data_IF_938237338070
#
_entry.id   IF_938237338070
#
_cell.length_a   1.000
_cell.length_b   1.000
_cell.length_c   1.000
_cell.angle_alpha   90.00
_cell.angle_beta   90.00
_cell.angle_gamma   90.00
#
_symmetry.space_group_name_H-M   'P 1'
#
loop_
_entity.id
_entity.type
_entity.pdbx_description
1 polymer ?
#
# COMPACT_ATOMS: atom_id res chain seq x y z
N UNK A 1 5.14 18.02 -18.36
CA UNK A 1 4.38 17.79 -17.69
C UNK A 1 4.77 16.41 -16.87
N UNK A 2 4.90 16.16 -15.82
CA UNK A 2 5.31 15.23 -15.12
C UNK A 2 4.16 14.49 -13.98
N UNK A 3 2.99 14.97 -14.58
CA UNK A 3 1.66 14.38 -13.06
C UNK A 3 1.42 12.83 -13.38
N UNK A 4 1.82 12.42 -15.39
CA UNK A 4 0.66 11.62 -15.49
C UNK A 4 0.81 10.53 -14.70
N UNK A 5 2.11 9.59 -14.40
CA UNK A 5 2.24 8.41 -13.47
C UNK A 5 1.76 8.73 -12.31
N UNK A 6 1.82 9.48 -11.61
CA UNK A 6 1.41 9.72 -10.28
C UNK A 6 -0.32 9.78 -10.38
N UNK A 7 -0.44 10.98 -11.63
CA UNK A 7 -2.04 11.13 -11.69
C UNK A 7 -2.81 9.92 -11.76
N UNK A 8 -2.77 8.70 -12.33
CA UNK A 8 -3.15 7.77 -12.74
C UNK A 8 -3.88 7.06 -11.51
N UNK A 9 -2.57 6.47 -10.74
CA UNK A 9 -2.63 6.10 -9.34
C UNK A 9 -3.91 6.71 -8.38
N UNK A 10 -3.52 7.86 -8.64
CA UNK A 10 -4.02 9.14 -7.25
C UNK A 10 -5.60 9.40 -8.24
N UNK A 11 -5.93 9.58 -9.12
CA UNK A 11 -7.38 9.46 -9.98
C UNK A 11 -8.29 8.19 -9.53
N UNK A 12 -7.28 7.21 -9.30
CA UNK A 12 -8.06 5.50 -9.32
C UNK A 12 -8.75 5.76 -8.14
N UNK A 13 -7.57 6.01 -6.75
CA UNK A 13 -7.97 5.72 -5.46
C UNK A 13 -8.94 6.87 -5.04
N UNK A 14 -9.01 8.32 -5.48
CA UNK A 14 -10.21 9.20 -5.78
C UNK A 14 -10.91 8.84 -6.22
N UNK A 15 -11.50 8.18 -7.23
CA UNK A 15 -12.45 7.81 -7.85
C UNK A 15 -13.09 6.49 -6.64
N UNK A 16 -12.56 5.66 -6.59
CA UNK A 16 -12.82 4.39 -5.50
C UNK A 16 -13.10 5.37 -3.89
N UNK A 17 -12.72 5.93 -3.45
CA UNK A 17 -13.02 7.24 -2.25
C UNK A 17 -14.33 7.98 -2.71
N UNK A 18 -14.93 7.95 -3.78
CA UNK A 18 -16.31 8.87 -4.38
C UNK A 18 -16.81 7.90 -4.43
N UNK A 19 -16.71 6.61 -4.62
CA UNK A 19 -17.91 5.67 -4.48
C UNK A 19 -18.70 5.54 -3.15
N UNK A 20 -20.19 5.96 -3.52
CA UNK A 20 -21.09 5.73 -2.46
C UNK A 20 -20.64 4.55 -1.41
N UNK A 21 -20.51 3.40 -1.72
CA UNK A 21 -20.30 1.87 -1.20
C UNK A 21 -18.97 2.19 -0.68
N UNK A 22 -18.14 2.98 -0.98
CA UNK A 22 -16.78 2.93 0.01
C UNK A 22 -16.86 4.04 0.33
N UNK A 23 -17.75 4.98 0.52
CA UNK A 23 -17.85 5.85 1.92
C UNK A 23 -18.51 5.03 3.00
N UNK A 24 -19.26 4.33 2.48
CA UNK A 24 -20.18 3.42 3.92
C UNK A 24 -19.43 2.53 4.05
N UNK A 25 -18.64 1.72 3.31
CA UNK A 25 -17.77 1.04 4.07
C UNK A 25 -16.46 1.19 4.98
N UNK A 26 -16.51 3.31 4.69
CA UNK A 26 -15.12 3.34 5.45
C UNK A 26 -15.85 3.26 6.40
N UNK A 27 -17.06 4.44 6.72
CA UNK A 27 -17.02 4.18 8.42
C UNK A 27 -17.41 2.93 8.62
N UNK A 28 -16.96 1.76 8.55
CA UNK A 28 -17.35 0.28 8.74
C UNK A 28 -16.50 -0.15 8.88
N UNK A 29 -15.20 0.00 7.98
CA UNK A 29 -14.02 -0.81 7.14
C UNK A 29 -12.88 -0.51 8.28
N UNK A 30 -12.95 0.51 9.39
CA UNK A 30 -11.54 0.83 10.56
C UNK A 30 -11.28 -0.08 10.91
N UNK A 31 -12.49 -1.00 11.86
CA UNK A 31 -12.44 -2.64 12.08
C UNK A 31 -11.64 -3.61 11.32
N UNK A 32 -12.36 -3.42 10.05
CA UNK A 32 -11.56 -4.76 9.26
C UNK A 32 -10.58 -4.50 8.15
N UNK A 33 -9.92 -3.23 8.46
CA UNK A 33 -8.52 -2.81 8.30
C UNK A 33 -7.59 -4.03 8.74
N UNK A 34 -7.30 -4.82 7.97
CA UNK A 34 -6.69 -6.30 8.55
C UNK A 34 -5.05 -6.08 8.23
N UNK A 35 -4.60 -5.21 7.60
CA UNK A 35 -2.81 -4.79 6.80
C UNK A 35 -2.80 -4.16 8.01
N UNK A 36 -3.36 -3.15 8.22
CA UNK A 36 -2.99 -2.44 9.30
C UNK A 36 -3.00 -3.49 10.67
N UNK A 37 -4.06 -3.80 11.30
CA UNK A 37 -4.17 -4.80 12.11
C UNK A 37 -3.06 -5.58 12.23
N UNK A 38 -2.74 -6.39 11.20
CA UNK A 38 -1.60 -7.44 10.78
C UNK A 38 -0.16 -6.22 11.25
N UNK A 39 0.51 -5.69 10.65
CA UNK A 39 1.39 -4.71 10.30
C UNK A 39 1.48 -4.27 12.07
N UNK A 40 0.72 -3.93 12.79
CA UNK A 40 0.66 -3.28 14.00
C UNK A 40 1.24 -4.05 14.86
N UNK A 41 0.24 -5.69 14.83
CA UNK A 41 0.53 -6.60 15.76
C UNK A 41 1.96 -7.42 15.66
N UNK A 42 2.26 -7.54 14.24
CA UNK A 42 3.21 -8.34 13.89
C UNK A 42 4.75 -7.82 13.21
N UNK A 43 4.56 -6.69 12.33
CA UNK A 43 5.52 -6.34 11.53
C UNK A 43 6.22 -4.70 12.27
N UNK A 44 5.46 -3.79 12.80
CA UNK A 44 6.42 -2.53 13.14
C UNK A 44 6.67 -2.61 14.66
N UNK A 45 7.86 -2.10 14.65
CA UNK A 45 8.73 -1.25 15.86
C UNK A 45 8.45 -0.42 16.23
N UNK A 46 7.36 0.40 16.98
CA UNK A 46 7.07 1.13 17.61
C UNK A 46 7.93 2.37 17.43
N UNK A 47 9.26 1.96 18.11
CA UNK A 47 10.54 2.00 18.83
C UNK A 47 11.40 3.21 17.67
N UNK A 48 11.31 1.98 16.84
CA UNK A 48 12.33 2.22 15.58
C UNK A 48 12.13 2.35 13.79
N UNK A 49 10.73 1.83 14.06
CA UNK A 49 10.23 2.03 12.64
C UNK A 49 9.89 3.35 12.26
N UNK A 50 9.97 3.79 10.94
CA UNK A 50 9.31 4.66 10.02
C UNK A 50 8.55 3.87 9.08
N UNK A 51 7.29 4.47 9.11
CA UNK A 51 5.86 3.52 8.64
C UNK A 51 5.59 4.41 7.76
N UNK A 52 5.57 4.05 6.42
CA UNK A 52 4.42 4.83 5.25
C UNK A 52 2.70 4.22 5.06
N UNK A 53 1.78 4.73 5.25
CA UNK A 53 0.71 4.24 4.50
C UNK A 53 0.51 4.57 3.54
N UNK A 54 0.64 4.01 2.11
CA UNK A 54 0.66 4.02 1.09
C UNK A 54 -0.93 3.77 0.64
N UNK A 55 -1.52 4.94 0.08
CA UNK A 55 -3.05 4.91 -0.08
C UNK A 55 -3.83 5.42 0.96
N UNK A 56 -3.06 5.79 1.50
CA UNK A 56 -3.79 6.56 2.93
C UNK A 56 -5.30 7.21 2.93
N UNK A 57 -5.45 7.61 1.50
CA UNK A 57 -6.94 8.34 1.15
C UNK A 57 -6.84 9.92 1.58
N UNK A 58 -7.72 10.66 1.21
CA UNK A 58 -8.00 12.03 1.73
C UNK A 58 -7.82 12.48 3.48
N UNK A 59 -8.39 11.23 3.97
CA UNK A 59 -8.23 11.74 4.80
C UNK A 59 -7.56 11.45 6.07
N UNK A 60 -6.49 10.57 5.59
CA UNK A 60 -5.19 9.87 6.10
C UNK A 60 -5.44 9.28 7.48
N UNK A 61 -6.56 8.84 7.75
CA UNK A 61 -7.22 8.10 8.52
C UNK A 61 -5.77 7.41 9.83
N UNK A 62 -5.74 6.21 9.15
CA UNK A 62 -4.72 5.45 10.03
C UNK A 62 -2.90 6.18 10.24
N UNK A 63 -2.78 6.11 9.43
CA UNK A 63 -1.50 7.46 9.72
C UNK A 63 -1.74 8.53 10.78
N UNK A 64 -2.82 9.03 10.94
CA UNK A 64 -2.96 10.29 11.52
C UNK A 64 -3.25 9.43 13.23
N UNK A 65 -4.37 8.70 13.07
CA UNK A 65 -4.39 7.12 14.36
C UNK A 65 -3.34 6.86 14.77
N UNK A 66 -2.15 6.37 14.17
CA UNK A 66 -0.82 5.90 14.59
C UNK A 66 0.25 6.75 15.24
N UNK A 67 0.28 8.10 14.57
CA UNK A 67 0.80 9.28 15.07
C UNK A 67 0.28 9.48 16.23
N UNK A 68 -0.92 9.74 16.54
CA UNK A 68 -1.71 10.15 18.12
C UNK A 68 -1.45 8.61 19.15
N UNK A 69 -0.81 7.48 18.45
CA UNK A 69 -0.46 6.45 19.42
C UNK A 69 0.66 6.53 19.47
N UNK A 70 1.76 7.28 19.04
CA UNK A 70 3.62 7.64 18.89
C UNK A 70 4.26 6.67 18.09
N UNK A 71 3.48 5.95 16.97
CA UNK A 71 4.25 5.61 15.66
C UNK A 71 4.61 6.60 15.09
N UNK A 72 6.01 6.46 14.27
CA UNK A 72 6.40 7.25 13.26
C UNK A 72 5.95 7.25 11.65
N UNK A 73 4.45 7.32 11.51
CA UNK A 73 3.55 7.00 10.26
C UNK A 73 3.40 8.49 9.45
N UNK A 74 3.46 8.00 8.29
CA UNK A 74 3.38 9.45 7.32
C UNK A 74 2.54 8.43 6.47
N UNK A 75 1.36 9.38 5.72
CA UNK A 75 0.26 9.14 4.60
C UNK A 75 0.52 9.45 3.18
N UNK A 76 0.82 8.41 2.55
CA UNK A 76 0.57 8.96 0.82
C UNK A 76 -0.70 8.64 0.10
N UNK A 77 -0.89 9.75 -1.09
CA UNK A 77 -2.42 9.37 -1.28
C UNK A 77 -2.02 10.92 -2.16
N UNK A 78 -2.79 10.91 -3.52
CA UNK A 78 -2.59 12.05 -4.62
C UNK A 78 -3.33 13.23 -3.89
N UNK A 79 -4.17 13.28 -3.16
CA UNK A 79 -5.01 14.23 -2.57
C UNK A 79 -4.38 14.66 -1.01
N UNK A 80 -2.88 14.39 -0.90
CA UNK A 80 -2.13 14.86 0.37
C UNK A 80 -0.70 14.88 -0.39
N UNK A 81 -0.51 15.96 -1.48
CA UNK A 81 0.62 16.19 -2.45
C UNK A 81 1.57 17.00 -1.64
N UNK A 82 0.77 18.26 -0.65
CA UNK A 82 1.76 18.92 0.05
C UNK A 82 1.94 18.08 1.27
N UNK A 83 2.33 16.58 1.44
CA UNK A 83 2.84 16.14 2.99
C UNK A 83 4.42 16.27 2.44
N UNK A 84 5.51 16.75 3.01
CA UNK A 84 6.40 16.02 3.41
C UNK A 84 6.91 14.65 3.40
N UNK A 85 7.30 13.85 2.42
CA UNK A 85 7.79 12.22 2.82
C UNK A 85 9.23 12.22 2.96
N UNK A 86 9.12 10.89 3.71
CA UNK A 86 10.57 10.45 3.69
C UNK A 86 11.16 9.47 2.83
N UNK A 87 12.32 9.88 2.42
CA UNK A 87 13.04 9.01 1.04
C UNK A 87 12.62 7.21 1.00
N UNK A 88 12.25 6.82 2.40
CA UNK A 88 12.47 5.46 2.33
C UNK A 88 11.89 5.67 3.82
N UNK A 89 11.33 4.15 3.92
CA UNK A 89 10.60 3.26 5.40
C UNK A 89 11.02 2.11 5.45
N UNK A 90 10.64 1.52 6.53
CA UNK A 90 10.82 0.22 7.51
C UNK A 90 9.99 -0.68 6.95
N UNK A 91 8.77 -0.22 7.09
CA UNK A 91 7.30 -0.79 6.71
C UNK A 91 6.73 0.27 6.07
N UNK A 92 5.72 -0.50 4.83
CA UNK A 92 4.78 0.02 3.94
C UNK A 92 3.25 -0.46 3.86
N UNK A 93 2.22 0.28 4.17
CA UNK A 93 1.52 -1.15 4.46
C UNK A 93 0.23 -0.03 3.57
N UNK A 94 0.02 -1.56 2.57
CA UNK A 94 -0.88 -1.22 1.29
C UNK A 94 -2.36 -1.83 1.18
N UNK A 95 -3.21 -1.10 1.47
CA UNK A 95 -4.89 -1.51 1.74
C UNK A 95 -4.94 -1.25 1.02
N UNK A 96 -6.15 -2.36 0.39
CA UNK A 96 -6.68 -2.20 -1.01
C UNK A 96 -6.91 -1.21 -1.86
N UNK A 97 -5.04 -1.17 -2.07
CA UNK A 97 -4.85 -0.31 -3.26
C UNK A 97 -4.84 -0.89 -4.37
N UNK A 98 -4.06 -2.25 -4.58
CA UNK A 98 -3.59 -3.04 -5.77
C UNK A 98 -4.98 -3.45 -6.48
N UNK A 99 -5.75 -4.02 -5.61
CA UNK A 99 -6.70 -4.60 -6.15
C UNK A 99 -7.90 -3.38 -6.72
N UNK A 100 -7.45 -2.11 -6.47
CA UNK A 100 -8.78 -0.69 -7.31
C UNK A 100 -7.83 -0.46 -8.74
N UNK A 101 -6.66 -0.73 -8.92
CA UNK A 101 -5.81 -0.28 -10.25
C UNK A 101 -6.68 -1.15 -11.22
N UNK A 102 -7.00 -0.26 -12.67
CA UNK A 102 -7.82 -0.23 -13.69
C UNK A 102 -6.62 -0.99 -14.59
N UNK A 103 -6.02 -0.86 -14.80
CA UNK A 103 -5.05 -1.13 -16.05
C UNK A 103 -3.83 -1.67 -15.31
N UNK A 104 -2.85 -2.53 -16.52
CA UNK A 104 -1.39 -3.23 -16.03
C UNK A 104 -0.77 -2.14 -15.96
N UNK A 105 -0.90 -0.83 -16.51
CA UNK A 105 0.23 0.47 -16.61
C UNK A 105 0.32 0.66 -15.37
N UNK A 106 -1.00 1.26 -14.88
CA UNK A 106 -1.39 1.51 -13.57
C UNK A 106 -0.79 0.99 -12.20
N UNK A 107 -0.90 -0.39 -12.72
CA UNK A 107 -0.46 -1.30 -11.15
C UNK A 107 0.96 -1.19 -11.40
N UNK A 108 1.43 -1.38 -12.62
CA UNK A 108 3.13 -1.19 -12.54
C UNK A 108 3.60 0.11 -12.18
N UNK A 109 2.99 0.94 -12.34
CA UNK A 109 3.52 2.37 -11.52
C UNK A 109 3.17 2.37 -9.97
N UNK A 110 2.17 2.54 -9.32
CA UNK A 110 1.84 1.94 -8.39
C UNK A 110 3.12 0.83 -7.70
N UNK A 111 3.31 -0.31 -8.34
CA UNK A 111 4.40 -1.10 -7.36
C UNK A 111 5.99 -0.41 -7.65
N UNK A 112 5.90 0.04 -8.98
CA UNK A 112 7.20 1.53 -8.58
C UNK A 112 7.57 2.07 -8.38
N UNK A 113 6.10 2.99 -7.20
CA UNK A 113 5.91 4.09 -6.24
C UNK A 113 6.63 3.09 -5.03
N UNK A 114 5.93 2.27 -4.67
CA UNK A 114 5.97 1.61 -3.58
C UNK A 114 7.42 0.98 -3.19
N UNK A 115 7.86 0.46 -4.09
CA UNK A 115 9.28 0.01 -4.24
C UNK A 115 10.36 1.53 -4.03
N UNK A 116 9.98 2.57 -5.01
CA UNK A 116 10.93 3.78 -4.14
C UNK A 116 10.99 4.18 -3.33
N UNK A 117 9.85 3.86 -2.47
CA UNK A 117 9.51 4.74 -1.33
C UNK A 117 10.47 3.02 -0.11
N UNK A 118 10.94 2.43 -0.57
CA UNK A 118 11.66 1.16 0.31
C UNK A 118 12.90 0.98 0.25
N UNK A 119 13.83 0.42 1.13
CA UNK A 119 15.22 0.45 1.14
C UNK A 119 15.21 -1.15 2.07
N UNK A 120 16.54 -1.67 1.68
CA UNK A 120 17.01 -3.18 2.37
C UNK A 120 16.44 -3.06 3.95
N UNK A 121 15.68 -4.05 3.98
CA UNK A 121 14.80 -4.25 5.19
C UNK A 121 13.52 -4.15 5.37
N UNK A 122 13.10 -3.20 3.99
CA UNK A 122 11.88 -2.97 4.10
C UNK A 122 10.94 -3.89 4.04
N UNK A 123 9.77 -4.21 4.82
CA UNK A 123 8.60 -4.78 4.82
C UNK A 123 7.25 -4.31 4.57
N UNK A 124 6.89 -5.05 2.94
CA UNK A 124 5.38 -4.77 2.35
C UNK A 124 4.94 -5.03 3.23
N UNK A 125 3.43 -4.69 3.40
CA UNK A 125 2.32 -5.14 4.09
C UNK A 125 0.77 -5.07 3.35
N UNK A 126 0.29 -6.20 2.18
CA UNK A 126 -0.24 -5.54 1.66
C UNK A 126 -1.15 -7.08 1.19
N UNK A 127 -2.61 -6.58 0.38
CA UNK A 127 -3.58 -7.46 0.72
C UNK A 127 -3.91 -7.15 -1.26
N UNK A 128 -4.01 -8.65 -1.67
CA UNK A 128 -5.40 -8.82 -2.78
C UNK A 128 -6.21 -9.78 -2.74
N UNK A 129 -6.98 -9.81 -3.22
CA UNK A 129 -8.36 -10.73 -3.62
C UNK A 129 -8.21 -11.13 -5.11
N UNK A 130 -8.51 -12.85 -4.73
CA UNK A 130 -8.48 -14.29 -5.56
C UNK A 130 -9.30 -13.68 -6.92
N UNK A 131 -9.87 -12.57 -7.06
CA UNK A 131 -10.89 -12.12 -7.58
C UNK A 131 -11.46 -10.77 -8.02
N UNK A 132 -10.46 -9.45 -8.22
CA UNK A 132 -10.13 -8.55 -8.17
C UNK A 132 -11.25 -7.89 -9.31
N UNK A 133 -12.30 -6.56 -8.95
CA UNK A 133 -13.03 -6.57 -9.96
C UNK A 133 -12.58 -6.22 -11.11
N UNK A 134 -11.32 -5.37 -11.44
CA UNK A 134 -10.91 -4.36 -12.10
C UNK A 134 -9.76 -5.79 -12.91
N UNK A 135 -8.78 -5.99 -12.74
CA UNK A 135 -8.27 -6.65 -13.38
C UNK A 135 -8.64 -8.86 -13.14
N UNK A 136 -9.58 -9.13 -13.73
CA UNK A 136 -9.92 -10.38 -13.10
C UNK A 136 -9.47 -11.20 -12.95
N UNK A 137 -8.49 -11.21 -14.68
CA UNK A 137 -7.45 -12.26 -14.64
C UNK A 137 -5.96 -12.51 -13.73
N UNK A 138 -6.17 -11.12 -13.18
CA UNK A 138 -4.56 -11.32 -11.93
C UNK A 138 -5.10 -12.24 -11.17
N UNK A 139 -4.16 -12.84 -10.83
CA UNK A 139 -4.37 -13.71 -9.98
C UNK A 139 -3.33 -13.24 -8.99
N UNK A 140 -3.47 -13.97 -7.11
CA UNK A 140 -3.06 -13.62 -5.87
C UNK A 140 -1.45 -13.72 -6.21
N UNK A 141 -0.51 -15.39 -6.94
CA UNK A 141 0.49 -15.54 -7.24
C UNK A 141 0.80 -14.53 -8.37
N UNK A 142 0.35 -14.00 -9.36
CA UNK A 142 0.48 -13.10 -10.33
C UNK A 142 1.05 -11.44 -9.70
N UNK A 143 0.00 -11.15 -8.67
CA UNK A 143 0.56 -9.80 -8.07
C UNK A 143 1.91 -9.77 -7.07
N UNK A 144 1.80 -11.41 -6.00
CA UNK A 144 3.42 -11.50 -5.55
C UNK A 144 4.08 -11.68 -6.52
N UNK A 145 3.98 -12.31 -7.84
CA UNK A 145 5.27 -12.39 -9.07
C UNK A 145 5.73 -11.00 -9.66
N UNK A 146 4.66 -9.95 -9.55
CA UNK A 146 4.73 -8.64 -10.27
C UNK A 146 5.60 -7.93 -9.04
N UNK A 147 4.87 -8.10 -7.47
CA UNK A 147 6.17 -6.83 -6.25
C UNK A 147 7.44 -7.34 -6.45
N UNK A 148 7.51 -9.04 -6.91
CA UNK A 148 9.12 -9.66 -6.49
C UNK A 148 9.47 -9.26 -7.65
N UNK A 149 8.93 -8.91 -9.00
CA UNK A 149 9.89 -8.57 -10.12
C UNK A 149 10.54 -7.25 -10.14
N UNK A 150 9.18 -5.76 -9.80
CA UNK A 150 9.72 -5.14 -9.73
C UNK A 150 10.61 -4.68 -8.43
N UNK A 151 10.87 -5.16 -6.94
CA UNK A 151 11.76 -5.40 -6.04
C UNK A 151 13.59 -6.11 -6.59
N UNK A 152 13.16 -6.99 -7.36
CA UNK A 152 14.30 -7.38 -8.03
C UNK A 152 15.34 -6.55 -9.14
N UNK A 153 14.26 -5.43 -9.86
CA UNK A 153 14.43 -5.12 -10.41
C UNK A 153 15.20 -3.72 -9.82
N UNK A 154 15.26 -3.46 -8.70
CA UNK A 154 16.07 -2.65 -8.12
C UNK A 154 16.72 -3.09 -7.01
N UNK A 155 17.14 -4.38 -7.42
CA UNK A 155 18.58 -5.12 -7.07
C UNK A 155 18.30 -5.76 -5.63
N UNK A 156 17.13 -5.75 -4.88
CA UNK A 156 16.60 -6.73 -3.73
C UNK A 156 16.36 -8.14 -3.82
N UNK A 157 16.70 -8.45 -3.18
CA UNK A 157 16.47 -10.26 -2.55
C UNK A 157 14.91 -9.98 -1.96
N UNK A 158 14.05 -10.70 -2.48
CA UNK A 158 12.88 -10.49 -2.19
C UNK A 158 12.38 -11.78 -1.83
N UNK A 159 11.57 -11.71 -0.33
CA UNK A 159 10.77 -13.15 0.46
C UNK A 159 9.40 -12.28 0.21
N UNK A 160 8.00 -13.02 -0.46
CA UNK A 160 6.79 -13.18 0.05
C UNK A 160 6.14 -13.98 0.51
N UNK A 161 5.19 -13.98 1.55
CA UNK A 161 4.52 -14.57 2.51
C UNK A 161 3.39 -14.41 2.51
N UNK A 162 2.45 -15.31 2.35
CA UNK A 162 1.03 -15.07 2.80
C UNK A 162 1.30 -15.94 4.35
N UNK A 163 0.43 -14.87 4.83
CA UNK A 163 0.47 -14.12 6.07
C UNK A 163 -1.17 -14.91 7.18
N UNK A 164 -2.05 -14.32 6.34
CA UNK A 164 -3.31 -14.22 6.75
C UNK A 164 -3.95 -14.85 5.13
N UNK A 165 -5.44 -15.36 4.83
CA UNK A 165 -6.00 -15.47 3.61
C UNK A 165 -6.04 -13.99 2.73
N UNK A 166 -5.18 -14.01 1.86
CA UNK A 166 -5.27 -12.49 0.89
C UNK A 166 -4.26 -11.52 1.72
N UNK A 167 -3.50 -12.04 2.11
CA UNK A 167 -2.92 -11.27 3.06
C UNK A 167 -1.43 -11.56 3.06
N UNK A 168 -0.07 -10.34 2.50
CA UNK A 168 0.83 -11.03 1.90
C UNK A 168 2.08 -9.81 3.21
N UNK A 169 2.83 -10.84 3.09
CA UNK A 169 4.38 -9.67 3.31
C UNK A 169 5.66 -10.02 2.57
N UNK A 170 5.89 -8.86 1.99
CA UNK A 170 7.08 -8.83 1.01
C UNK A 170 8.27 -8.30 1.60
N UNK A 171 9.37 -9.05 2.01
CA UNK A 171 10.51 -8.38 3.09
C UNK A 171 11.51 -8.25 1.84
N UNK A 172 12.22 -6.87 2.01
CA UNK A 172 12.93 -6.51 0.46
C UNK A 172 14.41 -6.73 1.61
N UNK A 173 15.25 -7.21 0.79
CA UNK A 173 17.10 -7.78 1.83
C UNK A 173 18.13 -7.01 0.67
#
# INVERSE_FOLDING_TARGET
MTEEPNSWGGAMWQSANKDPRTKTYRKNFTPKARVYHYAVDNVINKQRHDVLDFGAGKHNFWADKLGREGYSCDGYDLSLADRTMRDAYDVIMVSNVLNVQQTRMQLRETLKQIIGFSKSGTRIVWNYTDSPRKMPTLTNDDMGWLMEFHAQSKDYTVLTKEVQKNLYVTTLI
#
